data_IF_072960579577
#
_entry.id   IF_072960579577
#
_cell.length_a   1.000
_cell.length_b   1.000
_cell.length_c   1.000
_cell.angle_alpha   90.00
_cell.angle_beta   90.00
_cell.angle_gamma   90.00
#
_symmetry.space_group_name_H-M   'P 1'
#
loop_
_entity.id
_entity.type
_entity.pdbx_description
1 polymer ?
#
# COMPACT_ATOMS: atom_id res chain seq x y z
N UNK A 1 -2.72 14.27 9.25
CA UNK A 1 -1.81 14.86 9.65
C UNK A 1 -0.67 13.16 10.39
N UNK A 2 -1.25 12.67 11.47
CA UNK A 2 -0.73 11.78 11.63
C UNK A 2 -0.11 10.15 10.66
N UNK A 3 -1.17 9.84 9.86
CA UNK A 3 -0.71 9.07 8.57
C UNK A 3 0.51 9.10 7.94
N UNK A 4 0.44 10.51 7.78
CA UNK A 4 2.05 10.73 6.56
C UNK A 4 2.94 10.70 7.44
N UNK A 5 2.88 11.09 8.85
CA UNK A 5 4.39 11.65 9.76
C UNK A 5 4.86 9.50 9.86
N UNK A 6 3.68 9.13 10.41
CA UNK A 6 4.13 7.55 10.68
C UNK A 6 4.37 6.67 9.24
N UNK A 7 3.91 7.25 7.93
CA UNK A 7 4.67 6.85 6.65
C UNK A 7 6.04 7.16 6.20
N UNK A 8 5.96 8.58 6.86
CA UNK A 8 7.41 9.39 6.38
C UNK A 8 8.72 8.38 7.57
N UNK A 9 7.94 8.29 8.76
CA UNK A 9 9.02 8.11 9.70
C UNK A 9 9.46 6.37 9.67
N UNK A 10 8.29 5.67 8.76
CA UNK A 10 8.97 4.04 8.16
C UNK A 10 9.87 4.00 7.29
N UNK A 11 9.55 5.42 6.23
CA UNK A 11 10.42 4.94 5.09
C UNK A 11 11.94 5.47 6.11
N UNK A 12 12.01 6.32 6.50
CA UNK A 12 13.12 6.71 7.64
C UNK A 12 14.04 5.99 7.98
N UNK A 13 12.90 4.82 8.55
CA UNK A 13 13.64 3.93 9.25
C UNK A 13 13.86 2.37 8.36
N UNK A 14 13.83 2.59 6.82
CA UNK A 14 14.17 1.64 6.05
C UNK A 14 12.94 0.54 5.63
N UNK A 15 11.92 0.89 5.95
CA UNK A 15 10.37 -0.09 6.32
C UNK A 15 9.94 0.50 4.90
N UNK A 16 9.28 -0.05 4.41
CA UNK A 16 8.52 0.16 2.96
C UNK A 16 6.98 0.07 3.16
N UNK A 17 6.30 0.87 3.70
CA UNK A 17 4.61 0.86 3.88
C UNK A 17 3.96 0.71 2.81
N UNK A 18 3.21 -0.39 2.66
CA UNK A 18 2.23 -0.83 1.47
C UNK A 18 0.65 -1.22 1.82
N UNK A 19 0.17 -0.33 1.31
CA UNK A 19 -1.41 -0.55 1.89
C UNK A 19 -2.18 -1.69 1.13
N UNK A 20 -2.84 -2.38 1.63
CA UNK A 20 -4.33 -2.93 0.63
C UNK A 20 -5.17 -2.64 1.57
N UNK A 21 -6.32 -2.48 0.41
CA UNK A 21 -7.74 -2.03 1.14
C UNK A 21 -8.16 -3.20 -0.23
N UNK A 22 -9.59 -3.27 0.32
CA UNK A 22 -11.21 -3.93 0.04
C UNK A 22 -11.86 -2.52 -0.60
N UNK A 23 -11.60 -1.17 0.02
CA UNK A 23 -12.18 0.12 -0.11
C UNK A 23 -11.96 0.90 -1.54
N UNK A 24 -12.99 1.01 -2.17
CA UNK A 24 -12.48 1.50 -3.56
C UNK A 24 -13.12 3.08 -3.64
N UNK A 25 -13.34 3.47 -2.37
CA UNK A 25 -13.54 4.57 -2.43
C UNK A 25 -12.37 5.59 -1.59
N UNK A 26 -11.62 4.92 -1.39
CA UNK A 26 -10.68 5.41 -0.82
C UNK A 26 -9.04 6.02 -1.54
N UNK A 27 -9.41 5.82 -2.61
CA UNK A 27 -8.13 5.43 -3.82
C UNK A 27 -7.56 6.86 -3.36
N UNK A 28 -8.63 7.93 -3.80
CA UNK A 28 -7.62 9.54 -3.77
C UNK A 28 -7.07 9.76 -2.55
N UNK A 29 -6.97 9.50 -1.37
CA UNK A 29 -6.34 9.30 0.11
C UNK A 29 -5.35 8.80 -0.34
N UNK A 30 -5.31 7.36 -0.72
CA UNK A 30 -4.46 6.20 -0.31
C UNK A 30 -3.09 6.87 -1.61
N UNK A 31 -3.90 7.27 -2.94
CA UNK A 31 -2.93 7.46 -3.66
C UNK A 31 -1.71 9.16 -3.21
N UNK A 32 -2.61 9.92 -2.35
CA UNK A 32 -2.13 11.00 -1.74
C UNK A 32 -0.70 10.28 -0.27
N UNK A 33 -1.22 9.50 0.21
CA UNK A 33 -0.58 8.88 1.47
C UNK A 33 1.08 8.06 0.90
N UNK A 34 0.70 7.06 -0.15
CA UNK A 34 1.11 6.47 -0.58
C UNK A 34 2.03 6.04 -1.84
N UNK A 35 1.47 6.96 -2.54
CA UNK A 35 1.88 7.63 -4.45
C UNK A 35 1.06 5.93 -5.00
N UNK A 36 1.25 6.26 -6.12
CA UNK A 36 1.03 5.10 -7.17
C UNK A 36 0.95 3.89 -6.95
N UNK A 37 2.05 3.52 -6.51
CA UNK A 37 2.82 1.92 -6.34
C UNK A 37 2.66 1.54 -4.72
N UNK A 38 1.99 2.27 -3.98
CA UNK A 38 2.18 2.10 -2.90
C UNK A 38 1.22 1.63 -2.00
N UNK A 39 -0.08 1.39 -3.03
CA UNK A 39 -1.13 0.51 -2.51
C UNK A 39 -1.45 -0.13 -3.40
N UNK A 40 -2.89 -1.05 -2.58
CA UNK A 40 -3.54 -1.75 -4.21
C UNK A 40 -4.96 -1.87 -3.33
N UNK A 41 -5.79 -1.64 -4.19
CA UNK A 41 -7.68 -2.07 -3.66
C UNK A 41 -7.57 -3.76 -4.36
N UNK A 42 -8.18 -4.14 -3.70
CA UNK A 42 -8.65 -5.96 -4.38
C UNK A 42 -10.38 -5.42 -3.52
N UNK A 43 -11.01 -6.30 -4.67
CA UNK A 43 -12.36 -6.79 -4.34
C UNK A 43 -12.70 -7.82 -2.89
N UNK A 44 -11.99 -8.80 -3.13
CA UNK A 44 -11.61 -9.74 -2.68
C UNK A 44 -10.33 -10.40 -1.45
N UNK A 45 -10.84 -10.21 -0.24
CA UNK A 45 -9.64 -10.49 0.19
C UNK A 45 -9.04 -11.51 -0.09
N UNK A 46 -9.90 -13.27 -0.04
CA UNK A 46 -9.38 -14.32 -0.67
C UNK A 46 -8.33 -14.39 -1.72
N UNK A 47 -8.64 -13.51 -2.84
CA UNK A 47 -7.68 -13.32 -4.14
C UNK A 47 -5.96 -13.16 -3.39
N UNK A 48 -5.82 -12.40 -1.93
CA UNK A 48 -4.85 -11.73 -1.33
C UNK A 48 -3.35 -12.67 -1.67
N UNK A 49 -3.92 -13.76 -1.48
CA UNK A 49 -2.87 -15.29 -1.46
C UNK A 49 -1.80 -15.54 -3.14
N UNK A 50 -3.34 -14.97 -4.10
CA UNK A 50 -2.77 -14.98 -5.54
C UNK A 50 -2.08 -14.06 -5.77
N UNK A 51 -2.08 -12.46 -5.48
CA UNK A 51 -1.75 -11.06 -5.95
C UNK A 51 -0.35 -11.12 -5.01
N UNK A 52 0.10 -11.88 -4.04
CA UNK A 52 1.18 -11.43 -2.78
C UNK A 52 2.53 -11.05 -4.13
N UNK A 53 2.82 -12.44 -4.97
CA UNK A 53 3.97 -12.51 -5.63
C UNK A 53 3.45 -11.02 -6.37
N UNK A 54 2.91 -10.88 -7.30
CA UNK A 54 2.95 -9.30 -7.63
C UNK A 54 3.78 -8.26 -6.94
N UNK A 55 2.69 -8.42 -5.61
CA UNK A 55 2.90 -7.08 -4.69
C UNK A 55 4.88 -7.21 -4.28
N UNK A 56 4.82 -8.13 -4.12
CA UNK A 56 6.51 -8.68 -3.55
C UNK A 56 7.59 -8.14 -5.20
N UNK A 57 7.42 -8.36 -5.96
CA UNK A 57 7.81 -8.14 -7.06
C UNK A 57 7.80 -6.68 -7.26
N UNK A 58 6.69 -5.65 -7.39
CA UNK A 58 7.18 -4.57 -7.03
C UNK A 58 7.61 -3.72 -5.77
N UNK A 59 7.79 -4.16 -5.00
CA UNK A 59 8.71 -3.81 -3.75
C UNK A 59 10.19 -3.88 -4.26
N UNK A 60 10.54 -5.01 -4.50
CA UNK A 60 12.04 -5.62 -4.61
C UNK A 60 12.66 -5.75 -5.70
N UNK A 61 12.14 -4.70 -6.59
CA UNK A 61 12.82 -4.27 -8.37
C UNK A 61 13.54 -3.37 -8.72
#
# INVERSE_FOLDING_TARGET
EDVREALTEAKMSGVIPFCITVDKDSEFELKDLYGDVGYTIIDDVLSLPERMPNIYRRLTS
#
